data_IF_533721898799
#
_entry.id   IF_533721898799
#
_cell.length_a   1.000
_cell.length_b   1.000
_cell.length_c   1.000
_cell.angle_alpha   90.00
_cell.angle_beta   90.00
_cell.angle_gamma   90.00
#
_symmetry.space_group_name_H-M   'P 1'
#
loop_
_entity.id
_entity.type
_entity.pdbx_description
1 polymer ?
#
# COMPACT_ATOMS: atom_id res chain seq x y z
N UNK A 1 -22.30 -36.55 -5.34
CA UNK A 1 -21.64 -35.83 -6.69
C UNK A 1 -19.90 -35.24 -6.50
N UNK A 2 -20.36 -33.91 -5.78
CA UNK A 2 -19.21 -33.31 -5.47
C UNK A 2 -17.75 -34.21 -5.76
N UNK A 3 -17.96 -35.50 -4.78
CA UNK A 3 -16.49 -36.10 -4.57
C UNK A 3 -16.59 -36.90 -5.84
N UNK A 4 -17.09 -37.03 -6.69
CA UNK A 4 -17.03 -37.78 -7.66
C UNK A 4 -16.64 -36.61 -9.03
N UNK A 5 -16.82 -35.67 -8.74
CA UNK A 5 -16.62 -34.46 -9.92
C UNK A 5 -14.84 -34.60 -9.57
N UNK A 6 -14.70 -34.32 -8.71
CA UNK A 6 -13.27 -33.82 -8.22
C UNK A 6 -12.24 -35.20 -8.67
N UNK A 7 -12.64 -36.11 -8.60
CA UNK A 7 -12.07 -37.28 -8.67
C UNK A 7 -10.94 -37.19 -9.66
N UNK A 8 -11.84 -36.77 -11.12
CA UNK A 8 -10.82 -36.77 -12.57
C UNK A 8 -9.79 -35.90 -12.49
N UNK A 9 -10.13 -34.29 -11.73
CA UNK A 9 -9.16 -33.66 -11.46
C UNK A 9 -8.09 -33.91 -10.84
N UNK A 10 -8.30 -34.60 -9.14
CA UNK A 10 -7.48 -35.05 -8.18
C UNK A 10 -6.23 -36.20 -8.65
N UNK A 11 -7.03 -37.47 -9.82
CA UNK A 11 -6.39 -38.43 -10.26
C UNK A 11 -5.45 -38.01 -11.10
N UNK A 12 -5.83 -37.14 -11.92
CA UNK A 12 -4.37 -36.33 -13.14
C UNK A 12 -3.52 -35.53 -12.13
N UNK A 13 -3.63 -34.91 -11.58
CA UNK A 13 -2.83 -34.25 -10.46
C UNK A 13 -1.97 -35.46 -9.83
N UNK A 14 -2.49 -35.98 -9.22
CA UNK A 14 -1.49 -37.01 -8.46
C UNK A 14 -0.81 -37.98 -9.19
N UNK A 15 -1.52 -38.23 -10.26
CA UNK A 15 -0.49 -38.68 -11.90
C UNK A 15 0.88 -37.75 -11.89
N UNK A 16 0.23 -36.70 -12.57
CA UNK A 16 1.62 -35.54 -12.51
C UNK A 16 2.24 -35.76 -11.67
N UNK A 17 2.36 -35.64 -10.09
CA UNK A 17 2.84 -35.42 -9.06
C UNK A 17 3.84 -36.74 -8.93
N UNK A 18 3.35 -37.76 -9.11
CA UNK A 18 3.83 -38.95 -8.45
C UNK A 18 4.57 -39.75 -9.78
N UNK A 19 3.86 -40.08 -10.46
CA UNK A 19 4.76 -40.45 -12.20
C UNK A 19 4.61 -39.89 -13.19
N UNK A 20 4.85 -38.51 -13.05
CA UNK A 20 5.00 -37.23 -14.29
C UNK A 20 5.24 -37.87 -15.72
N UNK A 21 4.13 -38.46 -16.36
CA UNK A 21 3.54 -38.76 -17.45
C UNK A 21 4.16 -37.48 -18.59
N UNK A 22 4.40 -36.52 -18.12
CA UNK A 22 4.62 -35.13 -18.82
C UNK A 22 5.56 -35.42 -19.35
N UNK A 23 6.69 -36.07 -18.01
CA UNK A 23 8.34 -36.53 -18.68
C UNK A 23 8.03 -37.72 -19.65
N UNK A 24 7.24 -38.50 -19.33
CA UNK A 24 7.66 -39.85 -19.95
C UNK A 24 6.69 -39.65 -21.46
N UNK A 25 5.62 -39.15 -21.50
CA UNK A 25 4.66 -39.13 -22.73
C UNK A 25 4.68 -37.74 -23.57
N UNK A 26 5.58 -37.34 -23.23
CA UNK A 26 6.02 -35.69 -23.21
C UNK A 26 4.39 -34.62 -22.91
N UNK A 27 4.98 -33.43 -22.84
CA UNK A 27 3.88 -32.49 -22.02
C UNK A 27 2.96 -32.19 -22.76
N UNK A 28 3.16 -32.18 -24.03
CA UNK A 28 1.46 -32.01 -25.01
C UNK A 28 0.94 -32.92 -25.21
N UNK A 29 1.22 -34.43 -25.72
CA UNK A 29 0.18 -35.84 -25.46
C UNK A 29 -0.72 -35.61 -24.61
N UNK A 30 0.15 -35.50 -23.30
CA UNK A 30 -0.12 -36.15 -21.60
C UNK A 30 -1.53 -34.32 -21.73
N UNK A 31 -0.93 -33.24 -21.79
CA UNK A 31 -1.94 -32.13 -22.09
C UNK A 31 -3.30 -32.94 -22.37
N UNK A 32 -2.83 -32.86 -23.81
CA UNK A 32 -4.20 -33.35 -25.09
C UNK A 32 -5.13 -34.83 -23.95
N UNK A 33 -4.45 -35.19 -22.88
CA UNK A 33 -5.53 -36.40 -22.73
C UNK A 33 -6.10 -35.86 -21.75
N UNK A 34 -5.84 -34.97 -20.65
CA UNK A 34 -5.83 -33.69 -20.20
C UNK A 34 -7.27 -32.64 -19.93
N UNK A 35 -7.03 -32.44 -21.74
CA UNK A 35 -7.96 -31.70 -22.19
C UNK A 35 -8.95 -32.87 -22.71
N UNK A 36 -8.88 -33.78 -22.72
CA UNK A 36 -9.88 -34.94 -23.64
C UNK A 36 -11.02 -35.05 -22.56
N UNK A 37 -10.24 -35.32 -21.48
CA UNK A 37 -11.08 -35.66 -20.03
C UNK A 37 -12.29 -34.18 -19.81
N UNK A 38 -11.19 -33.20 -19.47
CA UNK A 38 -11.91 -31.95 -19.41
C UNK A 38 -13.26 -31.85 -20.38
N UNK A 39 -12.68 -31.86 -21.76
CA UNK A 39 -14.02 -32.22 -22.56
C UNK A 39 -15.26 -33.05 -21.77
N UNK A 40 -15.17 -34.04 -21.56
CA UNK A 40 -15.96 -35.26 -21.47
C UNK A 40 -16.35 -35.23 -20.08
N UNK A 41 -16.09 -34.02 -19.55
CA UNK A 41 -16.59 -33.75 -18.28
C UNK A 41 -17.36 -32.16 -18.20
N UNK A 42 -17.45 -31.97 -19.25
CA UNK A 42 -18.61 -30.92 -19.86
C UNK A 42 -19.10 -31.52 -20.63
N UNK A 43 -19.11 -32.38 -21.23
CA UNK A 43 -20.14 -33.10 -21.90
C UNK A 43 -20.89 -33.54 -21.26
N UNK A 44 -20.85 -34.50 -19.74
CA UNK A 44 -21.31 -34.75 -18.97
C UNK A 44 -22.11 -33.48 -18.18
N UNK A 45 -21.44 -32.74 -17.89
CA UNK A 45 -21.88 -31.32 -17.13
C UNK A 45 -23.25 -30.92 -17.97
N UNK A 46 -23.44 -30.98 -19.61
CA UNK A 46 -24.75 -30.68 -20.06
C UNK A 46 -25.51 -31.92 -20.49
N UNK A 47 -25.12 -33.22 -20.39
CA UNK A 47 -26.24 -34.30 -20.36
C UNK A 47 -26.73 -33.89 -18.54
N UNK A 48 -26.10 -34.20 -17.48
CA UNK A 48 -26.94 -33.48 -16.31
C UNK A 48 -27.96 -31.95 -16.05
N UNK A 49 -27.54 -30.88 -17.01
CA UNK A 49 -28.51 -30.05 -16.94
C UNK A 49 -29.69 -30.27 -17.45
N UNK A 50 -29.27 -31.19 -18.82
CA UNK A 50 -30.77 -31.21 -19.33
C UNK A 50 -31.46 -32.01 -18.75
N UNK A 51 -30.80 -32.84 -17.72
CA UNK A 51 -31.88 -34.07 -16.94
C UNK A 51 -32.47 -33.72 -16.04
N UNK A 52 -31.60 -32.68 -15.06
CA UNK A 52 -32.51 -32.51 -13.76
C UNK A 52 -33.73 -31.03 -13.69
N UNK A 53 -33.46 -30.89 -14.79
CA UNK A 53 -35.27 -29.68 -15.04
C UNK A 53 -34.45 -28.42 -14.05
N UNK A 54 -33.48 -28.08 -13.64
CA UNK A 54 -33.42 -26.53 -13.10
C UNK A 54 -32.70 -26.78 -12.06
N UNK A 55 -32.17 -28.06 -11.22
CA UNK A 55 -30.89 -28.22 -10.56
C UNK A 55 -29.79 -28.02 -10.89
N UNK A 56 -29.11 -27.34 -10.97
CA UNK A 56 -27.73 -27.17 -12.29
C UNK A 56 -26.33 -27.63 -11.08
N UNK A 57 -26.61 -28.19 -9.29
CA UNK A 57 -25.72 -28.62 -8.81
C UNK A 57 -24.71 -29.80 -9.15
N UNK A 58 -25.52 -30.71 -9.87
CA UNK A 58 -24.21 -31.91 -10.78
C UNK A 58 -23.88 -30.97 -12.22
N UNK A 59 -24.36 -30.27 -12.23
CA UNK A 59 -23.58 -29.75 -13.84
C UNK A 59 -22.58 -28.91 -12.84
N UNK A 60 -22.81 -28.16 -12.23
CA UNK A 60 -21.77 -27.31 -11.96
C UNK A 60 -20.90 -27.97 -11.31
N UNK A 61 -20.38 -29.17 -10.64
CA UNK A 61 -19.65 -29.90 -10.20
C UNK A 61 -18.62 -30.01 -11.02
N UNK A 62 -19.38 -30.92 -12.41
CA UNK A 62 -18.83 -31.37 -13.46
C UNK A 62 -17.97 -30.35 -14.65
N UNK A 63 -18.98 -28.69 -14.51
CA UNK A 63 -18.05 -27.55 -14.89
C UNK A 63 -16.71 -27.65 -13.98
N UNK A 64 -16.89 -27.28 -13.23
CA UNK A 64 -15.74 -27.13 -12.34
C UNK A 64 -14.28 -28.18 -12.32
N UNK A 65 -14.87 -29.32 -12.71
CA UNK A 65 -13.84 -30.67 -12.77
C UNK A 65 -13.26 -30.43 -14.24
N UNK A 66 -14.32 -29.78 -15.30
CA UNK A 66 -13.68 -29.45 -16.64
C UNK A 66 -12.23 -28.18 -16.49
N UNK A 67 -12.81 -27.43 -15.80
CA UNK A 67 -12.33 -25.92 -15.58
C UNK A 67 -10.54 -26.49 -14.65
N UNK A 68 -10.76 -27.24 -13.94
CA UNK A 68 -9.46 -27.96 -13.18
C UNK A 68 -8.28 -28.56 -14.11
N UNK A 69 -9.42 -29.07 -14.89
CA UNK A 69 -8.43 -29.91 -15.80
C UNK A 69 -7.70 -29.63 -16.95
N UNK A 70 -8.61 -28.53 -17.78
CA UNK A 70 -8.10 -27.24 -18.01
C UNK A 70 -6.82 -25.95 -17.55
N UNK A 71 -7.12 -26.11 -16.59
CA UNK A 71 -5.69 -25.48 -16.15
C UNK A 71 -4.46 -26.14 -15.50
N UNK A 72 -5.04 -27.55 -15.23
CA UNK A 72 -3.81 -28.09 -15.51
C UNK A 72 -3.20 -28.46 -16.55
N UNK A 73 -3.61 -28.56 -17.54
CA UNK A 73 -3.48 -29.12 -19.03
C UNK A 73 -2.56 -27.56 -19.38
N UNK A 74 -3.27 -26.32 -18.96
CA UNK A 74 -2.41 -25.34 -19.06
C UNK A 74 -0.89 -25.02 -18.30
N UNK A 75 -1.04 -25.37 -17.41
CA UNK A 75 0.23 -25.55 -16.60
C UNK A 75 1.28 -26.72 -17.00
N UNK A 76 0.80 -27.44 -17.95
CA UNK A 76 1.98 -28.46 -18.35
C UNK A 76 2.58 -27.91 -20.05
N UNK A 77 1.80 -27.08 -20.15
CA UNK A 77 1.72 -26.36 -21.56
C UNK A 77 2.82 -25.15 -21.89
N UNK A 78 1.75 -24.06 -20.95
CA UNK A 78 1.84 -22.66 -21.11
C UNK A 78 3.25 -22.26 -19.82
N UNK A 79 4.52 -21.42 -20.18
CA UNK A 79 5.19 -21.22 -19.40
C UNK A 79 5.22 -19.29 -19.06
N UNK A 80 5.39 -18.93 -17.63
CA UNK A 80 6.06 -17.49 -17.54
C UNK A 80 4.39 -16.70 -17.78
N UNK A 81 4.71 -15.88 -18.51
CA UNK A 81 3.28 -14.73 -18.81
C UNK A 81 2.17 -15.40 -19.75
N UNK A 82 2.29 -16.19 -20.55
CA UNK A 82 1.51 -16.91 -21.36
C UNK A 82 0.46 -17.50 -20.40
N UNK A 83 1.31 -18.36 -19.20
CA UNK A 83 0.04 -19.03 -18.45
C UNK A 83 -0.35 -17.96 -17.44
N UNK A 84 -0.03 -16.99 -16.74
CA UNK A 84 -0.82 -16.21 -15.82
C UNK A 84 -1.96 -15.45 -16.77
N UNK A 85 -1.53 -15.01 -18.35
CA UNK A 85 -2.82 -14.86 -18.78
C UNK A 85 -3.56 -15.70 -18.89
N UNK A 86 -3.55 -17.21 -19.21
CA UNK A 86 -4.62 -18.38 -19.25
C UNK A 86 -5.11 -18.88 -18.17
N UNK A 87 -4.66 -18.09 -17.05
CA UNK A 87 -4.88 -18.79 -15.30
C UNK A 87 -6.10 -17.36 -15.50
N UNK A 88 -5.30 -16.04 -15.31
CA UNK A 88 -6.70 -14.86 -15.43
C UNK A 88 -7.83 -14.86 -16.14
N UNK A 89 -8.10 -15.53 -17.76
CA UNK A 89 -8.94 -15.48 -18.57
C UNK A 89 -10.00 -17.22 -17.78
N UNK A 90 -9.15 -18.17 -17.37
CA UNK A 90 -9.69 -18.76 -16.81
C UNK A 90 -10.84 -18.58 -16.20
N UNK A 91 -10.39 -17.39 -14.39
CA UNK A 91 -11.08 -17.30 -13.91
C UNK A 91 -11.81 -16.17 -14.35
N UNK A 92 -12.20 -15.48 -15.41
CA UNK A 92 -13.06 -14.69 -16.01
C UNK A 92 -14.22 -15.40 -16.69
N UNK A 93 -13.73 -16.50 -17.10
CA UNK A 93 -14.82 -17.69 -18.06
C UNK A 93 -15.56 -18.27 -16.36
N UNK A 94 -14.94 -18.67 -15.31
CA UNK A 94 -15.70 -19.47 -14.44
C UNK A 94 -16.77 -17.96 -13.55
N UNK A 95 -16.12 -16.77 -13.92
CA UNK A 95 -17.53 -15.56 -13.75
C UNK A 95 -18.63 -15.41 -14.50
N UNK A 96 -18.52 -15.52 -16.14
CA UNK A 96 -19.07 -15.82 -17.17
C UNK A 96 -19.98 -17.11 -17.10
N UNK A 97 -19.71 -17.93 -16.69
CA UNK A 97 -20.07 -19.12 -16.33
C UNK A 97 -21.15 -18.94 -15.48
N UNK A 98 -20.86 -18.65 -14.37
CA UNK A 98 -21.59 -18.31 -13.25
C UNK A 98 -23.15 -17.24 -13.25
N UNK A 99 -22.74 -16.30 -14.36
CA UNK A 99 -23.10 -15.13 -14.36
C UNK A 99 -24.66 -15.88 -15.48
N UNK A 100 -23.63 -16.61 -16.20
CA UNK A 100 -24.59 -16.84 -17.67
C UNK A 100 -25.89 -18.32 -16.64
N UNK A 101 -25.47 -19.51 -15.77
CA UNK A 101 -26.11 -20.11 -15.56
C UNK A 101 -26.24 -20.31 -13.93
N UNK A 102 -25.97 -18.98 -13.17
CA UNK A 102 -25.78 -18.97 -11.54
C UNK A 102 -25.58 -20.26 -10.98
N UNK A 103 -24.31 -20.36 -11.16
CA UNK A 103 -23.47 -21.59 -10.82
C UNK A 103 -22.86 -21.50 -9.23
N UNK A 104 -23.42 -21.26 -8.06
CA UNK A 104 -22.56 -20.84 -6.67
C UNK A 104 -20.99 -21.22 -6.44
N UNK A 105 -21.31 -22.96 -6.94
CA UNK A 105 -20.43 -23.54 -7.11
C UNK A 105 -18.50 -22.93 -7.49
N UNK A 106 -19.17 -22.01 -8.98
CA UNK A 106 -17.72 -21.16 -9.45
C UNK A 106 -16.65 -20.46 -8.52
N UNK A 107 -17.41 -19.88 -7.40
CA UNK A 107 -16.99 -18.80 -6.69
C UNK A 107 -15.88 -19.49 -6.21
N UNK A 108 -15.52 -21.14 -5.42
CA UNK A 108 -14.63 -21.71 -5.26
C UNK A 108 -13.33 -21.91 -5.80
N UNK A 109 -13.56 -22.04 -7.58
CA UNK A 109 -12.72 -21.76 -8.45
C UNK A 109 -11.89 -20.44 -8.39
N UNK A 110 -12.78 -19.68 -8.87
CA UNK A 110 -12.18 -18.13 -8.43
C UNK A 110 -11.74 -17.97 -7.47
N UNK A 111 -12.13 -18.26 -6.23
CA UNK A 111 -10.85 -18.08 -5.30
C UNK A 111 -9.78 -18.94 -5.68
N UNK A 112 -9.49 -20.06 -5.75
CA UNK A 112 -8.53 -20.93 -6.02
C UNK A 112 -7.95 -20.10 -7.50
N UNK A 113 -8.23 -19.71 -7.95
CA UNK A 113 -7.49 -19.26 -9.20
C UNK A 113 -6.77 -17.58 -9.06
N UNK A 114 -7.58 -16.98 -8.18
CA UNK A 114 -6.78 -15.58 -7.20
C UNK A 114 -5.41 -16.34 -6.60
N UNK A 115 -6.07 -16.84 -5.80
CA UNK A 115 -4.16 -17.97 -5.18
C UNK A 115 -3.59 -17.85 -6.04
N UNK A 116 -3.88 -18.97 -6.96
CA UNK A 116 -2.85 -19.21 -8.04
C UNK A 116 -2.21 -17.99 -8.92
N UNK A 117 -3.03 -17.01 -9.38
CA UNK A 117 -2.67 -15.93 -9.98
C UNK A 117 -1.61 -15.12 -8.85
N UNK A 118 -1.76 -15.03 -7.38
CA UNK A 118 -0.98 -14.19 -6.62
C UNK A 118 0.22 -14.95 -6.47
N UNK A 119 0.17 -16.67 -6.57
CA UNK A 119 1.36 -17.38 -6.37
C UNK A 119 2.60 -16.69 -7.59
N UNK A 120 1.76 -16.73 -9.14
CA UNK A 120 2.60 -16.41 -10.14
C UNK A 120 2.95 -14.84 -10.16
N UNK A 121 2.38 -14.22 -9.85
CA UNK A 121 2.60 -12.49 -9.84
C UNK A 121 4.15 -12.59 -8.92
N UNK A 122 4.07 -12.89 -7.80
CA UNK A 122 5.05 -12.69 -6.80
C UNK A 122 5.90 -14.34 -6.97
N UNK A 123 5.99 -15.43 -6.96
CA UNK A 123 7.23 -16.24 -6.56
C UNK A 123 7.15 -16.84 -8.26
N UNK A 124 6.64 -17.43 -8.98
CA UNK A 124 6.97 -18.06 -10.31
C UNK A 124 5.85 -17.70 -11.30
N UNK A 125 6.22 -16.89 -12.31
CA UNK A 125 7.88 -16.73 -12.22
C UNK A 125 8.08 -15.32 -11.84
N UNK A 126 7.20 -14.46 -10.76
CA UNK A 126 7.41 -13.92 -9.73
C UNK A 126 8.31 -12.32 -10.12
N UNK A 127 8.25 -11.10 -9.46
CA UNK A 127 8.53 -10.16 -9.83
C UNK A 127 10.20 -9.95 -9.97
N UNK A 128 11.17 -11.09 -10.29
CA UNK A 128 12.30 -10.60 -10.72
C UNK A 128 12.28 -10.90 -12.11
N UNK A 129 11.43 -12.33 -12.66
CA UNK A 129 11.75 -12.09 -14.15
C UNK A 129 10.74 -11.07 -14.77
N UNK A 130 9.78 -10.11 -14.04
CA UNK A 130 8.88 -9.06 -14.82
C UNK A 130 9.75 -7.95 -14.87
N UNK A 131 10.29 -7.71 -13.82
CA UNK A 131 11.62 -6.95 -14.15
C UNK A 131 13.06 -6.90 -14.52
N UNK A 132 13.80 -7.67 -14.77
CA UNK A 132 15.11 -8.03 -15.50
C UNK A 132 14.65 -9.22 -16.51
N UNK A 133 14.18 -9.97 -16.58
CA UNK A 133 14.06 -10.83 -18.17
C UNK A 133 13.11 -10.71 -18.99
N UNK A 134 12.21 -10.27 -18.23
CA UNK A 134 10.87 -10.36 -19.49
C UNK A 134 11.05 -8.76 -20.14
N UNK A 135 10.43 -9.33 -21.76
CA UNK A 135 9.93 -7.75 -22.28
C UNK A 135 8.73 -6.79 -21.61
N UNK A 136 9.24 -5.86 -22.04
CA UNK A 136 7.76 -4.86 -21.29
C UNK A 136 6.75 -5.21 -21.76
N UNK A 137 6.15 -5.71 -22.87
CA UNK A 137 4.86 -6.36 -23.00
C UNK A 137 4.35 -7.29 -22.29
N UNK A 138 5.42 -8.27 -22.46
CA UNK A 138 4.77 -9.14 -21.31
C UNK A 138 4.89 -9.67 -20.22
N UNK A 139 5.62 -8.33 -19.41
CA UNK A 139 5.51 -7.55 -17.92
C UNK A 139 4.05 -7.19 -17.74
N UNK A 140 3.61 -6.02 -18.94
CA UNK A 140 2.18 -5.19 -18.92
C UNK A 140 1.22 -6.26 -18.91
N UNK A 141 1.10 -6.56 -20.02
CA UNK A 141 0.12 -7.85 -20.13
C UNK A 141 0.20 -9.01 -18.98
N UNK A 142 0.88 -9.48 -18.49
CA UNK A 142 0.42 -10.60 -17.45
C UNK A 142 0.07 -9.42 -16.00
N UNK A 143 0.80 -8.95 -15.56
CA UNK A 143 0.66 -7.74 -14.36
C UNK A 143 -1.14 -7.19 -14.26
N UNK A 144 -0.75 -6.34 -15.63
CA UNK A 144 -2.13 -5.67 -15.89
C UNK A 144 -3.39 -6.61 -16.40
N UNK A 145 -3.20 -7.74 -17.47
CA UNK A 145 -3.94 -8.39 -17.62
C UNK A 145 -4.37 -9.04 -16.67
N UNK A 146 -3.57 -9.40 -15.40
CA UNK A 146 -4.45 -10.01 -14.43
C UNK A 146 -5.38 -9.39 -13.72
N UNK A 147 -4.77 -8.18 -13.16
CA UNK A 147 -5.39 -6.78 -12.79
C UNK A 147 -6.95 -6.83 -13.50
N UNK A 148 -7.13 -6.89 -15.23
CA UNK A 148 -8.21 -6.54 -15.28
C UNK A 148 -8.93 -7.60 -15.67
N UNK A 149 -8.63 -8.70 -15.31
CA UNK A 149 -9.14 -10.07 -15.31
C UNK A 149 -10.27 -9.80 -13.74
N UNK A 150 -9.63 -9.26 -12.65
CA UNK A 150 -10.18 -9.65 -11.95
C UNK A 150 -11.37 -8.74 -11.38
N UNK A 151 -10.99 -7.27 -12.02
CA UNK A 151 -11.89 -5.83 -12.70
C UNK A 151 -13.02 -6.87 -13.41
N UNK A 152 -12.82 -7.22 -14.24
CA UNK A 152 -13.72 -8.07 -15.19
C UNK A 152 -14.70 -9.05 -14.72
N UNK A 153 -14.08 -10.02 -13.61
CA UNK A 153 -14.48 -11.18 -13.27
C UNK A 153 -15.51 -10.51 -11.80
N UNK A 154 -15.46 -9.10 -10.98
CA UNK A 154 -16.07 -8.56 -10.53
C UNK A 154 -17.35 -7.45 -11.09
N UNK A 155 -17.27 -7.33 -12.54
CA UNK A 155 -18.12 -6.87 -13.02
C UNK A 155 -19.17 -7.72 -13.43
N UNK A 156 -18.80 -8.72 -13.73
CA UNK A 156 -19.85 -10.25 -14.27
C UNK A 156 -20.48 -10.31 -13.38
N UNK A 157 -19.77 -10.17 -11.68
CA UNK A 157 -20.65 -11.18 -10.47
C UNK A 157 -21.44 -9.82 -9.95
N UNK A 158 -21.44 -8.65 -10.45
CA UNK A 158 -21.85 -7.64 -9.67
C UNK A 158 -23.45 -7.65 -9.38
N UNK A 159 -24.52 -8.30 -10.48
CA UNK A 159 -25.72 -9.04 -10.32
C UNK A 159 -26.27 -9.93 -9.34
N UNK A 160 -24.74 -10.52 -8.82
CA UNK A 160 -25.15 -11.67 -7.84
C UNK A 160 -24.67 -11.29 -6.63
N UNK A 161 -25.06 -12.45 -5.77
CA UNK A 161 -24.56 -12.37 -4.40
C UNK A 161 -23.70 -13.26 -4.18
N UNK A 162 -22.45 -13.16 -4.47
CA UNK A 162 -21.20 -13.81 -4.46
C UNK A 162 -20.20 -13.22 -3.70
N UNK A 163 -20.70 -12.98 -2.53
CA UNK A 163 -19.86 -12.06 -1.26
C UNK A 163 -18.21 -12.24 -1.25
N UNK A 164 -18.13 -13.99 -0.95
CA UNK A 164 -16.85 -14.28 -1.00
C UNK A 164 -15.91 -14.18 -2.55
N UNK A 165 -16.33 -14.33 -3.43
CA UNK A 165 -15.49 -14.43 -4.53
C UNK A 165 -15.42 -12.72 -4.85
N UNK A 166 -15.90 -11.76 -4.57
CA UNK A 166 -15.86 -10.70 -4.61
C UNK A 166 -15.16 -10.08 -4.04
N UNK A 167 -15.25 -10.32 -2.21
CA UNK A 167 -13.70 -9.75 -1.72
C UNK A 167 -12.61 -10.06 -2.24
N UNK A 168 -12.00 -11.65 -2.52
CA UNK A 168 -11.03 -11.82 -3.50
C UNK A 168 -10.50 -11.14 -4.37
N UNK A 169 -11.68 -11.06 -5.24
CA UNK A 169 -11.36 -10.54 -6.59
C UNK A 169 -10.99 -8.83 -6.42
N UNK A 170 -11.54 -8.67 -5.26
CA UNK A 170 -11.62 -6.73 -4.95
C UNK A 170 -10.70 -6.75 -4.44
N UNK A 171 -9.70 -7.48 -3.77
CA UNK A 171 -8.63 -7.39 -2.99
C UNK A 171 -7.51 -7.93 -3.78
N UNK A 172 -7.49 -8.81 -5.06
CA UNK A 172 -6.90 -9.63 -5.82
C UNK A 172 -6.39 -8.25 -6.95
N UNK A 173 -7.68 -6.83 -7.46
CA UNK A 173 -7.51 -6.45 -8.09
C UNK A 173 -6.50 -4.96 -7.16
N UNK A 174 -6.64 -4.80 -6.34
CA UNK A 174 -6.14 -3.86 -5.31
C UNK A 174 -4.62 -3.91 -5.58
N UNK A 175 -3.84 -5.68 -5.09
CA UNK A 175 -3.09 -5.95 -4.54
C UNK A 175 -2.07 -6.15 -6.06
N UNK A 176 -2.87 -6.31 -6.94
CA UNK A 176 -2.38 -6.75 -8.63
C UNK A 176 -2.05 -5.78 -9.53
N UNK A 177 -3.05 -4.32 -8.72
CA UNK A 177 -2.37 -3.15 -9.50
C UNK A 177 -1.46 -2.81 -8.61
N UNK A 178 -1.26 -2.85 -7.67
CA UNK A 178 0.05 -2.24 -6.51
C UNK A 178 1.63 -3.22 -7.37
N UNK A 179 1.31 -3.98 -7.40
CA UNK A 179 2.15 -5.26 -7.69
C UNK A 179 2.95 -4.81 -9.53
N UNK A 180 1.93 -4.57 -10.26
CA UNK A 180 2.12 -3.51 -11.62
C UNK A 180 2.60 -2.57 -11.83
N UNK A 181 2.53 -1.49 -10.47
CA UNK A 181 2.78 -0.24 -10.36
C UNK A 181 4.20 -0.30 -9.94
N UNK A 182 4.60 -1.70 -8.82
CA UNK A 182 6.17 -1.76 -8.66
C UNK A 182 7.02 -1.95 -9.78
N UNK A 183 6.34 -3.32 -10.80
CA UNK A 183 7.47 -3.60 -11.58
C UNK A 183 7.78 -2.00 -12.77
N UNK A 184 6.50 -1.29 -13.03
CA UNK A 184 7.07 -0.51 -13.70
C UNK A 184 7.73 0.82 -13.12
N UNK A 185 7.65 1.20 -11.98
CA UNK A 185 8.65 1.94 -10.88
C UNK A 185 9.85 1.22 -11.31
N UNK A 186 10.10 0.15 -11.03
CA UNK A 186 11.65 -1.14 -10.85
C UNK A 186 12.50 -0.57 -12.00
N UNK A 187 11.16 -1.34 -13.42
CA UNK A 187 12.07 -1.02 -14.42
C UNK A 187 12.10 0.15 -15.08
N UNK A 188 11.22 1.32 -14.77
CA UNK A 188 11.64 2.89 -15.39
C UNK A 188 13.00 2.87 -14.48
N UNK A 189 13.57 2.96 -13.05
CA UNK A 189 14.63 2.95 -12.13
C UNK A 189 15.87 2.54 -13.02
N UNK A 190 15.81 1.40 -13.09
CA UNK A 190 16.88 0.18 -13.71
C UNK A 190 17.35 1.11 -15.03
N UNK A 191 15.89 1.12 -15.97
CA UNK A 191 16.23 1.81 -17.37
C UNK A 191 17.21 3.04 -17.24
N UNK A 192 16.66 3.91 -16.67
CA UNK A 192 17.38 5.31 -16.17
C UNK A 192 18.49 5.50 -15.44
N UNK A 193 18.75 4.59 -14.67
CA UNK A 193 20.25 4.52 -14.10
C UNK A 193 21.02 3.58 -14.40
N UNK A 194 20.41 2.58 -14.90
CA UNK A 194 21.51 1.22 -15.23
C UNK A 194 21.50 0.38 -13.39
N UNK A 195 20.50 0.86 -12.24
CA UNK A 195 19.90 0.03 -11.13
C UNK A 195 20.60 1.43 -10.13
N UNK A 196 21.66 2.13 -10.06
CA UNK A 196 22.28 2.72 -9.16
C UNK A 196 21.23 3.91 -8.20
N UNK A 197 19.99 3.77 -8.74
CA UNK A 197 18.62 4.65 -7.81
C UNK A 197 18.11 3.83 -7.17
N UNK A 198 18.50 2.86 -6.70
CA UNK A 198 17.46 1.74 -6.35
C UNK A 198 17.46 1.91 -4.90
N UNK A 199 18.78 1.95 -4.35
CA UNK A 199 18.92 1.89 -2.97
C UNK A 199 18.96 3.80 -2.75
N UNK A 200 18.56 4.82 -3.34
CA UNK A 200 18.20 6.23 -3.61
C UNK A 200 17.21 6.22 -2.71
N UNK A 201 16.95 7.06 -1.66
CA UNK A 201 16.17 7.15 -0.64
C UNK A 201 14.21 7.79 -1.10
N UNK A 202 14.70 8.64 -2.16
CA UNK A 202 13.35 8.25 -3.18
C UNK A 202 12.27 7.53 -3.68
N UNK A 203 13.60 6.39 -4.49
CA UNK A 203 13.38 5.36 -5.02
C UNK A 203 12.42 3.83 -3.96
N UNK A 204 13.53 4.41 -2.92
CA UNK A 204 12.79 3.33 -1.84
C UNK A 204 11.04 3.68 -1.36
N UNK A 205 11.10 4.60 -1.18
CA UNK A 205 9.79 5.47 -0.89
C UNK A 205 9.14 5.16 -2.25
N UNK A 206 8.81 5.24 -3.61
CA UNK A 206 8.33 5.27 -4.84
C UNK A 206 7.72 3.76 -5.36
N UNK A 207 8.96 2.81 -4.34
CA UNK A 207 8.50 1.62 -4.01
C UNK A 207 7.86 1.52 -3.04
N UNK A 208 7.54 1.77 -2.36
CA UNK A 208 6.85 1.51 -1.18
C UNK A 208 5.25 2.17 -1.36
N UNK A 209 5.08 3.54 -2.22
CA UNK A 209 3.97 3.73 -2.14
C UNK A 209 3.00 3.22 -2.78
N UNK A 210 2.85 2.51 -3.96
CA UNK A 210 2.19 1.64 -3.90
C UNK A 210 1.52 0.42 -2.71
N UNK A 211 1.96 -0.16 -1.98
CA UNK A 211 1.94 -0.72 -1.14
C UNK A 211 0.92 0.13 0.57
N UNK A 212 1.61 1.50 0.84
CA UNK A 212 1.01 2.64 1.27
C UNK A 212 -0.39 2.39 0.82
N UNK A 213 -0.52 3.15 -0.26
CA UNK A 213 -1.74 2.97 -1.20
C UNK A 213 -2.72 1.78 -1.00
N UNK A 214 -2.33 0.56 -1.13
CA UNK A 214 -2.88 -0.51 -1.31
C UNK A 214 -3.45 -1.09 0.62
N UNK A 215 -2.79 -0.77 1.32
CA UNK A 215 -2.58 -0.64 2.70
C UNK A 215 -4.02 0.28 2.99
N UNK A 216 -3.51 1.46 3.08
CA UNK A 216 -4.77 2.28 3.00
C UNK A 216 -6.06 1.83 2.76
N UNK A 217 -6.34 1.70 1.07
CA UNK A 217 -7.46 1.06 0.65
C UNK A 217 -8.02 -0.32 1.51
N UNK A 218 -7.12 -0.96 1.90
CA UNK A 218 -7.49 -2.40 2.48
C UNK A 218 -8.45 -1.93 3.69
N UNK A 219 -7.68 -0.65 4.01
CA UNK A 219 -8.02 -0.21 6.12
C UNK A 219 -9.37 0.39 5.62
N UNK A 220 -9.43 1.21 4.60
CA UNK A 220 -10.83 1.88 4.41
C UNK A 220 -11.75 1.10 4.04
N UNK A 221 -11.72 -0.62 3.20
CA UNK A 221 -12.86 -1.45 3.14
C UNK A 221 -13.10 -2.46 4.75
N UNK A 222 -12.29 -2.24 5.17
CA UNK A 222 -13.18 -2.84 6.69
C UNK A 222 -14.26 -2.55 7.48
N UNK A 223 -14.47 -1.52 6.80
CA UNK A 223 -15.85 -0.97 7.15
C UNK A 223 -17.43 -1.68 6.06
N UNK A 224 -16.86 -2.52 5.44
CA UNK A 224 -17.84 -2.89 4.35
C UNK A 224 -18.08 -4.77 5.56
N UNK A 225 -17.39 -5.07 6.29
CA UNK A 225 -17.41 -5.79 7.54
C UNK A 225 -17.54 -7.59 6.45
N UNK A 226 -17.88 -8.28 7.27
CA UNK A 226 -18.53 -10.10 6.41
C UNK A 226 -17.39 -10.60 6.68
N UNK A 227 -17.52 -12.10 6.82
CA UNK A 227 -16.55 -13.18 7.38
C UNK A 227 -15.31 -13.06 6.83
N UNK A 228 -14.39 -12.44 5.64
CA UNK A 228 -13.61 -12.04 5.08
C UNK A 228 -12.72 -10.93 5.77
N UNK A 229 -13.61 -10.32 6.85
CA UNK A 229 -12.72 -9.57 7.20
C UNK A 229 -11.09 -9.54 7.50
N UNK A 230 -10.99 -10.91 8.17
CA UNK A 230 -9.44 -10.91 8.10
C UNK A 230 -8.31 -11.25 7.22
N UNK A 231 -8.72 -11.97 5.82
CA UNK A 231 -8.54 -11.42 4.57
C UNK A 231 -7.71 -10.16 4.22
N UNK A 232 -8.60 -8.99 4.53
CA UNK A 232 -8.49 -7.83 4.34
C UNK A 232 -7.24 -7.30 5.20
N UNK A 233 -7.31 -7.66 6.40
CA UNK A 233 -6.15 -7.55 7.45
C UNK A 233 -4.82 -7.58 7.48
N UNK A 234 -5.43 -9.53 6.83
CA UNK A 234 -3.86 -9.85 6.50
C UNK A 234 -3.03 -9.08 5.04
N UNK A 235 -3.57 -8.78 4.19
CA UNK A 235 -3.47 -8.02 2.85
C UNK A 235 -3.10 -6.58 3.39
N UNK A 236 -3.59 -5.86 4.50
CA UNK A 236 -3.79 -4.66 4.69
C UNK A 236 -2.06 -4.38 6.00
N UNK A 237 -1.71 -5.64 6.15
CA UNK A 237 -0.27 -5.93 7.46
C UNK A 237 0.83 -6.47 6.26
N UNK A 238 0.46 -7.21 5.04
CA UNK A 238 1.86 -7.46 4.49
C UNK A 238 2.21 -5.82 3.51
N UNK A 239 1.11 -5.23 3.32
CA UNK A 239 0.70 -4.42 2.53
C UNK A 239 1.68 -2.91 3.91
N UNK A 240 1.19 -2.77 4.39
CA UNK A 240 2.07 -2.09 5.97
C UNK A 240 3.62 -2.06 6.30
N UNK A 241 3.27 -3.91 6.19
CA UNK A 241 5.24 -4.13 6.29
C UNK A 241 6.25 -3.67 5.08
N UNK A 242 5.80 -3.61 4.37
CA UNK A 242 6.44 -3.58 2.94
C UNK A 242 6.87 -2.05 2.73
N UNK A 243 5.42 -1.46 2.64
CA UNK A 243 5.33 0.34 2.47
C UNK A 243 6.12 1.28 3.48
N UNK A 244 6.19 0.33 5.03
CA UNK A 244 6.85 0.97 5.82
C UNK A 244 8.50 0.59 6.17
N UNK A 245 8.22 -0.88 5.83
CA UNK A 245 9.76 -1.01 5.35
C UNK A 245 10.16 -0.09 4.57
N UNK A 246 9.86 0.14 3.38
CA UNK A 246 10.51 0.94 2.37
C UNK A 246 10.74 2.28 2.97
N UNK A 247 9.87 2.98 3.75
CA UNK A 247 9.93 4.39 4.15
C UNK A 247 11.34 4.26 5.21
N UNK A 248 11.04 3.45 6.13
CA UNK A 248 12.21 3.20 7.53
C UNK A 248 13.48 3.11 6.35
N UNK A 249 13.37 2.08 5.53
CA UNK A 249 14.95 2.50 4.73
C UNK A 249 15.45 4.03 4.14
N UNK A 250 14.18 4.54 3.68
CA UNK A 250 14.89 5.75 3.08
C UNK A 250 15.32 6.92 4.58
N UNK A 251 14.20 6.40 5.30
CA UNK A 251 14.86 6.98 7.09
C UNK A 251 15.90 7.24 7.26
N UNK A 252 16.68 5.85 7.32
CA UNK A 252 17.80 4.97 8.07
C UNK A 252 18.63 5.35 6.89
N UNK A 253 18.75 4.55 6.42
CA UNK A 253 19.76 4.00 5.24
C UNK A 253 19.91 4.59 4.73
N UNK A 254 19.36 5.30 3.66
CA UNK A 254 19.32 5.79 2.18
C UNK A 254 18.69 7.34 2.89
N UNK A 255 19.04 7.80 4.05
CA UNK A 255 18.96 9.53 4.20
C UNK A 255 19.93 10.02 3.43
N UNK A 256 19.52 11.11 3.28
CA UNK A 256 20.66 12.24 2.26
C UNK A 256 21.70 12.73 3.23
N UNK A 257 21.36 12.92 4.90
CA UNK A 257 21.97 13.35 5.85
C UNK A 257 23.36 12.84 6.04
N UNK A 258 23.70 11.51 6.01
CA UNK A 258 24.38 11.10 6.03
C UNK A 258 25.32 10.00 4.70
N UNK A 259 24.33 9.89 3.78
CA UNK A 259 24.99 9.00 2.84
C UNK A 259 25.87 8.23 2.64
N UNK A 260 25.51 7.20 3.54
CA UNK A 260 26.03 6.21 4.14
C UNK A 260 26.83 5.35 2.35
N UNK A 261 26.77 5.61 1.74
CA UNK A 261 27.08 4.79 0.23
C UNK A 261 27.82 5.60 -0.58
N UNK A 262 27.95 7.18 0.40
CA UNK A 262 29.05 7.74 -0.87
C UNK A 262 28.93 7.89 -2.41
N UNK A 263 27.79 7.32 -3.26
CA UNK A 263 27.28 7.62 -4.46
C UNK A 263 26.24 8.96 -4.63
N UNK A 264 26.23 9.26 -6.07
CA UNK A 264 25.20 10.26 -6.53
C UNK A 264 24.04 10.35 -5.87
N UNK A 265 23.66 8.72 -5.20
CA UNK A 265 22.10 8.67 -4.76
C UNK A 265 21.94 9.17 -3.45
N UNK A 266 22.75 9.35 -2.85
CA UNK A 266 22.68 10.49 -2.32
C UNK A 266 22.20 11.80 -1.96
N UNK A 267 22.51 12.30 -3.04
CA UNK A 267 22.15 13.56 -3.24
C UNK A 267 20.82 14.33 -3.88
N UNK A 268 20.39 15.28 -3.56
CA UNK A 268 18.66 15.15 -3.83
C UNK A 268 18.65 15.62 -5.43
N UNK A 269 17.70 15.71 -5.44
CA UNK A 269 17.82 16.26 -7.45
C UNK A 269 16.09 16.95 -7.64
N UNK A 270 16.11 17.69 -8.37
CA UNK A 270 14.81 18.14 -8.61
C UNK A 270 15.11 20.15 -8.44
N UNK A 271 13.85 20.95 -8.70
CA UNK A 271 13.69 22.09 -8.22
C UNK A 271 13.27 22.31 -6.60
N UNK A 272 13.67 23.19 -5.71
CA UNK A 272 13.63 23.40 -4.67
C UNK A 272 11.77 22.99 -4.39
N UNK A 273 11.49 22.35 -3.25
CA UNK A 273 10.26 21.98 -2.91
C UNK A 273 9.46 21.24 -3.41
N UNK A 274 9.38 20.74 -4.65
CA UNK A 274 9.11 19.66 -5.81
C UNK A 274 9.94 18.65 -6.28
N UNK A 275 11.11 17.89 -5.38
CA UNK A 275 12.54 17.33 -5.49
C UNK A 275 12.35 15.56 -5.37
N UNK A 276 13.51 15.42 -4.92
CA UNK A 276 13.54 13.75 -4.67
C UNK A 276 12.81 13.79 -3.03
N UNK A 277 13.45 15.07 -2.42
CA UNK A 277 12.95 14.73 -0.80
C UNK A 277 11.35 15.07 -0.56
N UNK A 278 10.39 15.56 -1.55
CA UNK A 278 9.37 15.46 -1.55
C UNK A 278 8.88 13.92 -2.09
N UNK A 279 9.18 13.86 -3.20
CA UNK A 279 8.82 11.88 -3.46
C UNK A 279 8.84 11.06 -1.85
N UNK A 280 10.64 11.59 -1.25
CA UNK A 280 10.92 10.91 -0.76
C UNK A 280 9.91 10.49 0.83
N UNK A 281 9.65 12.06 1.43
CA UNK A 281 8.95 12.40 2.59
C UNK A 281 7.57 12.75 2.31
N UNK A 282 7.40 14.00 1.39
CA UNK A 282 5.90 14.64 1.74
C UNK A 282 5.05 13.83 1.27
N UNK A 283 5.23 13.24 0.30
CA UNK A 283 4.13 12.96 -0.73
C UNK A 283 3.40 11.32 0.29
N UNK A 284 4.17 10.88 1.20
CA UNK A 284 3.76 9.53 1.84
C UNK A 284 2.90 10.04 3.06
N UNK A 285 3.59 11.34 3.27
CA UNK A 285 2.99 12.09 4.58
C UNK A 285 1.86 12.48 4.14
N UNK A 286 1.39 13.38 3.23
CA UNK A 286 0.16 13.38 2.43
C UNK A 286 -1.08 12.64 2.80
N UNK A 287 -0.39 11.38 1.53
CA UNK A 287 -1.09 10.26 1.75
C UNK A 287 -1.36 9.89 2.97
N UNK A 288 -0.35 9.09 3.98
CA UNK A 288 -0.77 9.05 5.06
C UNK A 288 -1.94 9.90 6.47
N UNK A 289 -1.87 11.31 6.15
CA UNK A 289 -2.61 12.13 6.80
C UNK A 289 -3.74 12.68 5.79
N UNK A 290 -4.22 12.27 4.84
CA UNK A 290 -5.17 12.76 4.22
C UNK A 290 -6.30 11.28 4.07
N UNK A 291 -5.90 10.40 4.09
CA UNK A 291 -6.05 9.04 4.64
C UNK A 291 -7.22 8.85 5.71
N UNK A 292 -6.98 9.97 7.03
CA UNK A 292 -7.53 10.31 8.09
C UNK A 292 -8.37 10.32 8.20
N UNK A 293 -9.10 11.43 7.29
CA UNK A 293 -10.79 11.62 7.00
C UNK A 293 -11.13 10.95 6.67
N UNK A 294 -10.81 9.12 6.32
CA UNK A 294 -11.43 8.63 5.67
C UNK A 294 -12.12 7.39 6.31
N UNK A 295 -10.75 7.41 7.65
CA UNK A 295 -10.53 5.94 8.36
C UNK A 295 -11.47 6.20 9.70
N UNK A 296 -12.29 6.86 9.91
CA UNK A 296 -12.65 7.22 11.14
C UNK A 296 -13.28 5.66 11.78
N UNK A 297 -13.42 4.52 11.23
CA UNK A 297 -14.02 3.29 11.28
C UNK A 297 -12.84 2.41 12.07
N UNK A 298 -11.39 2.83 12.10
CA UNK A 298 -10.78 2.21 12.38
C UNK A 298 -9.78 2.30 13.89
N UNK A 299 -9.59 1.19 13.83
CA UNK A 299 -9.30 1.03 15.52
C UNK A 299 -8.51 2.98 15.94
N UNK A 300 -8.50 3.52 16.96
CA UNK A 300 -7.75 5.00 17.60
C UNK A 300 -6.01 4.84 17.35
N UNK A 301 -5.36 3.29 18.05
CA UNK A 301 -4.11 3.38 18.31
C UNK A 301 -3.78 3.35 16.47
N UNK A 302 -4.41 2.98 15.53
CA UNK A 302 -3.55 3.03 14.21
C UNK A 302 -3.99 4.03 13.56
N UNK A 303 -5.15 4.97 13.94
CA UNK A 303 -4.99 6.55 13.52
C UNK A 303 -4.25 6.99 14.03
N UNK A 304 -3.63 6.82 15.19
CA UNK A 304 -2.80 7.76 15.93
C UNK A 304 -1.53 7.36 15.52
N UNK A 305 -0.97 5.61 15.60
CA UNK A 305 -0.34 5.42 14.22
C UNK A 305 0.56 6.58 12.98
N UNK A 306 -0.67 6.24 12.03
CA UNK A 306 -1.09 7.06 10.72
C UNK A 306 -0.83 8.28 11.14
N UNK A 307 -1.26 9.23 11.90
CA UNK A 307 -0.46 10.83 12.12
C UNK A 307 0.43 11.06 12.66
N UNK A 308 1.08 10.14 13.98
CA UNK A 308 1.97 10.14 14.41
C UNK A 308 3.27 9.91 12.95
N UNK A 309 2.98 9.38 12.26
CA UNK A 309 4.23 8.80 10.85
C UNK A 309 4.16 9.90 9.43
N UNK A 310 2.68 10.36 9.71
CA UNK A 310 2.65 11.28 8.61
C UNK A 310 3.06 12.63 9.15
N UNK A 311 2.68 12.86 10.45
CA UNK A 311 3.33 13.76 11.01
C UNK A 311 4.93 13.97 11.14
N UNK A 312 5.74 12.96 11.20
CA UNK A 312 7.20 12.67 11.65
C UNK A 312 8.04 12.84 10.03
N UNK A 313 7.23 11.93 9.02
CA UNK A 313 7.93 12.74 7.38
C UNK A 313 7.70 13.71 7.20
N UNK A 314 6.43 14.59 7.60
CA UNK A 314 5.95 15.98 6.98
C UNK A 314 7.08 16.46 7.76
N UNK A 315 7.75 16.70 9.28
CA UNK A 315 8.33 17.62 9.63
C UNK A 315 9.79 16.76 9.22
N UNK A 316 9.96 15.57 9.17
CA UNK A 316 11.57 15.52 8.37
C UNK A 316 11.83 15.83 7.09
N UNK A 317 10.38 15.80 6.05
CA UNK A 317 10.95 16.61 5.10
C UNK A 317 10.74 18.01 5.16
N UNK A 318 10.47 18.57 6.03
CA UNK A 318 10.46 20.46 6.38
C UNK A 318 11.88 20.69 6.88
N UNK A 319 12.93 19.96 7.58
CA UNK A 319 13.98 20.28 8.03
C UNK A 319 14.91 19.42 7.38
N UNK A 320 14.88 18.88 6.12
CA UNK A 320 16.16 18.38 5.08
C UNK A 320 15.38 19.51 3.94
N UNK A 321 14.56 19.75 3.92
CA UNK A 321 14.25 20.62 2.70
C UNK A 321 14.89 22.30 3.59
N UNK A 322 14.61 22.76 4.34
CA UNK A 322 15.39 23.61 5.12
C UNK A 322 16.95 23.43 4.66
N UNK A 323 17.49 22.37 5.38
CA UNK A 323 19.13 22.63 5.71
C UNK A 323 19.58 22.39 3.65
N UNK A 324 18.65 22.10 2.48
CA UNK A 324 18.71 22.09 1.26
C UNK A 324 18.79 23.25 0.46
N UNK A 325 18.15 24.73 1.26
CA UNK A 325 17.95 25.73 0.85
C UNK A 325 19.43 26.35 1.38
N UNK A 326 19.95 25.65 2.47
CA UNK A 326 20.88 26.24 3.18
C UNK A 326 22.41 25.85 2.68
N UNK A 327 22.69 24.42 1.92
CA UNK A 327 23.66 23.77 1.61
C UNK A 327 23.59 23.49 0.23
N UNK A 328 22.69 23.27 -0.93
CA UNK A 328 22.38 22.71 -1.30
C UNK A 328 22.00 21.90 -1.98
N UNK A 329 22.63 20.65 -2.96
CA UNK A 329 22.50 19.35 -2.93
C UNK A 329 22.80 18.29 -2.68
N UNK A 330 23.85 18.22 -1.81
CA UNK A 330 24.56 17.52 -0.72
C UNK A 330 24.42 17.81 0.60
N UNK A 331 23.53 16.95 1.19
CA UNK A 331 23.43 16.96 2.42
C UNK A 331 23.85 16.56 3.72
N UNK A 332 24.99 16.00 3.13
CA UNK A 332 25.97 14.81 3.91
C UNK A 332 26.70 16.36 4.41
N UNK A 333 26.97 17.14 4.22
CA UNK A 333 27.87 18.28 4.61
C UNK A 333 28.24 18.25 6.14
N UNK A 334 28.98 18.18 6.96
CA UNK A 334 28.78 18.25 8.57
C UNK A 334 29.13 19.83 8.91
N UNK A 335 28.14 19.79 9.81
CA UNK A 335 27.90 21.11 10.49
C UNK A 335 26.49 21.65 10.50
N UNK A 336 26.11 22.92 11.03
CA UNK A 336 24.91 23.86 10.85
C UNK A 336 25.47 25.26 10.58
N UNK A 337 25.00 25.79 9.70
CA UNK A 337 24.97 27.51 9.52
C UNK A 337 24.09 27.86 10.88
N UNK A 338 24.53 29.08 11.11
CA UNK A 338 23.88 29.80 11.60
C UNK A 338 21.99 29.91 11.25
N UNK A 339 22.34 30.67 9.93
CA UNK A 339 20.85 30.80 9.24
C UNK A 339 20.44 29.96 8.98
N UNK A 340 20.74 28.64 8.56
CA UNK A 340 19.78 26.88 8.63
C UNK A 340 19.41 26.89 10.39
N UNK A 341 19.90 27.11 11.54
CA UNK A 341 19.48 27.31 12.70
C UNK A 341 18.55 28.34 12.55
N UNK A 342 18.35 29.55 12.41
CA UNK A 342 17.33 30.51 12.08
C UNK A 342 16.25 30.10 11.63
N UNK A 343 16.91 29.00 10.21
CA UNK A 343 15.32 28.56 9.28
C UNK A 343 14.62 27.84 10.06
N UNK A 344 14.98 26.96 10.93
CA UNK A 344 14.46 25.97 11.77
C UNK A 344 13.59 26.96 12.46
N UNK A 345 14.60 27.46 13.60
CA UNK A 345 13.17 28.27 14.44
C UNK A 345 12.27 28.92 13.75
N UNK A 346 12.39 29.58 12.60
CA UNK A 346 11.29 30.56 11.99
C UNK A 346 9.92 29.55 11.59
N UNK A 347 10.45 28.02 11.09
CA UNK A 347 9.16 26.81 10.54
C UNK A 347 8.68 26.30 11.54
N UNK A 348 9.50 26.46 13.02
CA UNK A 348 8.85 25.98 14.11
C UNK A 348 7.80 26.89 14.84
N UNK A 349 8.02 28.51 14.57
CA UNK A 349 7.46 29.44 14.97
C UNK A 349 6.05 29.28 14.23
N UNK A 350 6.20 29.24 12.87
CA UNK A 350 4.96 29.44 11.73
C UNK A 350 4.25 28.36 12.07
N UNK A 351 4.56 26.76 12.29
CA UNK A 351 3.84 25.94 13.10
C UNK A 351 3.23 26.27 14.08
N UNK A 352 3.95 26.48 15.12
CA UNK A 352 3.12 26.89 16.35
C UNK A 352 2.14 27.98 15.51
N UNK A 353 2.38 28.85 15.50
CA UNK A 353 1.44 30.26 15.17
C UNK A 353 -0.05 29.59 14.49
N UNK A 354 0.23 28.85 13.51
CA UNK A 354 -0.56 28.00 12.55
C UNK A 354 -1.58 26.46 13.45
N UNK A 355 -1.06 26.02 14.10
CA UNK A 355 -1.43 25.57 15.10
C UNK A 355 -2.51 26.11 16.08
N UNK A 356 -2.06 27.35 16.54
CA UNK A 356 -2.57 28.16 17.42
C UNK A 356 -3.81 28.65 16.88
N UNK A 357 -3.58 29.23 15.35
CA UNK A 357 -5.06 29.81 14.33
C UNK A 357 -5.87 28.76 14.59
N UNK A 358 -5.37 27.51 13.83
CA UNK A 358 -6.24 26.32 13.80
C UNK A 358 -6.97 25.73 15.09
N UNK A 359 -6.30 26.37 16.38
CA UNK A 359 -7.44 26.01 17.71
C UNK A 359 -8.31 26.90 18.03
N UNK A 360 -8.23 28.15 17.44
CA UNK A 360 -8.85 29.13 17.66
C UNK A 360 -10.18 28.86 16.78
N UNK A 361 -9.63 28.82 15.85
CA UNK A 361 -11.20 28.53 14.66
C UNK A 361 -11.97 27.41 14.66
N UNK A 362 -11.00 26.43 15.34
CA UNK A 362 -12.15 25.18 15.51
C UNK A 362 -12.12 24.83 16.90
N UNK A 363 -11.95 25.77 17.81
CA UNK A 363 -12.00 26.27 19.40
C UNK A 363 -11.77 24.24 20.17
N UNK A 364 -10.63 24.01 19.46
CA UNK A 364 -10.17 22.82 19.95
C UNK A 364 -9.33 22.47 20.86
N UNK A 365 -9.35 22.42 21.88
CA UNK A 365 -8.14 22.24 22.86
C UNK A 365 -6.82 21.35 22.74
N UNK A 366 -7.03 20.54 21.73
CA UNK A 366 -6.48 19.68 21.59
C UNK A 366 -5.16 20.24 20.65
N UNK A 367 -5.88 20.77 19.78
CA UNK A 367 -4.74 21.55 18.95
C UNK A 367 -4.17 22.82 19.41
N UNK A 368 -4.59 23.51 20.43
CA UNK A 368 -4.32 24.32 21.74
C UNK A 368 -3.33 24.12 22.26
N UNK A 369 -3.20 22.82 22.80
CA UNK A 369 -2.25 22.06 23.81
C UNK A 369 -1.27 21.81 22.39
N UNK A 370 -1.31 20.91 21.35
CA UNK A 370 -0.24 20.84 20.65
C UNK A 370 0.37 22.01 20.04
N UNK A 371 -0.06 23.14 20.14
CA UNK A 371 0.72 24.52 19.68
C UNK A 371 0.96 24.87 20.45
N UNK A 372 0.99 25.06 21.86
CA UNK A 372 1.92 25.37 22.93
C UNK A 372 3.02 24.97 23.39
N UNK A 373 2.78 23.23 23.22
CA UNK A 373 3.97 22.52 23.09
C UNK A 373 4.99 22.98 22.14
N UNK A 374 4.54 23.12 20.91
CA UNK A 374 5.24 23.55 19.41
C UNK A 374 5.93 24.67 19.95
N UNK A 375 5.54 25.64 20.16
CA UNK A 375 5.88 27.01 21.29
C UNK A 375 6.97 26.97 22.29
N UNK A 376 6.23 26.38 23.41
CA UNK A 376 7.22 26.01 24.08
C UNK A 376 9.10 25.30 23.84
N UNK A 377 8.68 23.95 22.97
CA UNK A 377 9.43 23.46 22.01
C UNK A 377 10.65 24.77 21.57
N UNK A 378 10.04 25.58 20.38
CA UNK A 378 10.67 26.43 20.28
C UNK A 378 11.80 28.04 20.83
N UNK A 379 10.57 27.76 21.76
CA UNK A 379 11.76 29.05 22.75
C UNK A 379 12.73 28.68 23.58
N UNK A 380 12.74 26.64 24.31
CA UNK A 380 13.22 25.99 24.28
C UNK A 380 14.68 25.98 23.97
N UNK A 381 14.02 25.81 22.34
CA UNK A 381 15.72 25.45 21.16
C UNK A 381 16.23 26.80 20.77
N UNK A 382 15.53 27.96 21.05
CA UNK A 382 16.39 29.10 20.58
C UNK A 382 17.14 29.98 22.10
N UNK A 383 16.94 29.12 22.95
CA UNK A 383 17.67 29.50 24.47
C UNK A 383 18.53 28.11 24.70
N UNK A 384 18.39 27.28 24.18
CA UNK A 384 19.22 26.30 24.72
C UNK A 384 20.50 25.91 23.34
N UNK A 385 19.61 25.76 21.84
CA UNK A 385 21.03 26.09 20.91
C UNK A 385 21.56 27.18 20.26
N UNK A 386 20.60 27.97 20.04
CA UNK A 386 20.74 29.44 19.36
C UNK A 386 21.06 30.23 19.99
N UNK A 387 21.25 30.50 21.33
CA UNK A 387 22.21 31.27 21.95
C UNK A 387 23.53 30.63 22.96
N UNK A 388 23.37 29.55 23.07
CA UNK A 388 24.73 28.62 23.21
C UNK A 388 25.39 29.45 22.94
N UNK A 389 25.80 29.89 22.15
CA UNK A 389 27.17 30.92 20.86
C UNK A 389 27.52 32.01 21.80
N UNK A 390 26.31 32.77 22.55
CA UNK A 390 26.48 33.96 23.24
C UNK A 390 27.31 33.97 24.40
N UNK A 391 28.01 34.90 24.45
CA UNK A 391 28.84 35.34 25.73
C UNK A 391 28.52 36.28 26.65
N UNK A 392 28.64 36.30 27.96
CA UNK A 392 28.64 37.41 28.99
C UNK A 392 27.03 38.28 29.23
N UNK A 393 27.00 38.99 29.32
CA UNK A 393 25.75 40.18 29.23
C UNK A 393 24.67 39.60 28.12
N UNK A 394 24.85 39.59 27.40
CA UNK A 394 23.65 38.91 26.32
C UNK A 394 23.13 37.61 27.02
N UNK A 395 23.74 36.72 27.21
CA UNK A 395 23.84 35.50 27.96
C UNK A 395 22.18 35.36 28.78
N UNK A 396 22.80 36.33 29.49
CA UNK A 396 22.30 36.90 31.23
C UNK A 396 21.12 37.51 30.80
N UNK A 397 20.99 38.45 29.57
CA UNK A 397 19.27 39.03 29.11
C UNK A 397 18.64 38.23 28.03
N UNK A 398 19.29 37.07 27.68
CA UNK A 398 18.86 35.97 27.19
C UNK A 398 18.19 35.25 27.72
N UNK A 399 18.54 34.74 29.20
CA UNK A 399 17.79 34.04 30.08
C UNK A 399 16.58 34.65 30.26
N UNK A 400 16.65 36.06 31.41
CA UNK A 400 15.88 36.84 31.46
C UNK A 400 14.75 36.80 30.81
N UNK A 401 15.01 36.90 29.25
CA UNK A 401 13.79 37.11 28.16
C UNK A 401 12.70 35.88 28.00
N UNK A 402 13.61 34.78 28.14
CA UNK A 402 13.02 33.15 28.04
C UNK A 402 12.01 33.18 29.65
N UNK A 403 12.43 33.30 30.68
CA UNK A 403 11.62 33.62 31.82
C UNK A 403 10.10 34.75 31.53
N UNK A 404 10.61 35.75 31.03
CA UNK A 404 9.74 36.56 30.78
C UNK A 404 8.21 36.17 30.11
N UNK A 405 9.01 35.41 28.39
CA UNK A 405 8.43 34.88 27.50
C UNK A 405 7.34 33.69 28.48
N UNK A 406 7.96 32.50 29.28
CA UNK A 406 7.19 31.55 29.91
C UNK A 406 6.11 32.15 30.37
N UNK A 407 6.58 33.40 31.52
CA UNK A 407 5.53 33.70 32.29
C UNK A 407 4.47 34.55 31.21
N UNK A 408 4.88 35.29 30.22
CA UNK A 408 3.70 35.54 29.40
C UNK A 408 3.11 34.35 28.91
N UNK A 409 3.18 33.41 28.12
CA UNK A 409 2.70 32.17 27.64
C UNK A 409 1.98 31.37 28.80
N UNK A 410 1.99 31.24 30.05
CA UNK A 410 1.14 30.96 31.20
C UNK A 410 0.61 31.68 31.93
N UNK A 411 0.79 33.28 31.61
CA UNK A 411 -0.29 34.27 31.59
C UNK A 411 -1.37 34.04 30.49
N UNK A 412 -1.25 33.59 29.56
CA UNK A 412 -1.91 34.06 27.96
C UNK A 412 -2.81 32.47 28.10
N UNK A 413 -1.74 31.29 28.82
CA UNK A 413 -2.88 30.40 28.77
C UNK A 413 -4.05 30.51 29.87
N UNK A 414 -3.65 30.88 30.77
CA UNK A 414 -4.56 30.80 32.21
C UNK A 414 -6.21 31.83 31.57
N UNK A 415 -5.62 33.19 30.97
CA UNK A 415 -6.71 34.50 30.18
C UNK A 415 -7.47 33.19 29.68
N UNK A 416 -6.55 32.73 28.61
CA UNK A 416 -7.28 31.71 27.38
C UNK A 416 -8.14 30.70 27.69
N UNK A 417 -8.33 30.09 28.89
CA UNK A 417 -8.90 29.29 30.10
C UNK A 417 -9.99 29.76 30.74
N UNK A 418 -10.14 31.31 31.25
CA UNK A 418 -10.55 31.82 31.95
C UNK A 418 -12.10 32.22 30.64
N UNK A 419 -11.90 32.76 29.72
CA UNK A 419 -13.00 32.37 28.68
C UNK A 419 -13.70 31.45 28.14
N UNK A 420 -13.17 30.47 28.42
CA UNK A 420 -13.84 29.45 28.22
C UNK A 420 -14.88 28.91 29.23
N UNK A 421 -15.07 29.42 30.67
CA UNK A 421 -15.15 28.78 31.77
C UNK A 421 -16.39 29.97 32.01
N UNK A 422 -16.57 31.36 31.39
CA UNK A 422 -17.26 32.40 31.52
C UNK A 422 -18.02 31.90 30.73
N UNK A 423 -18.08 31.39 29.51
CA UNK A 423 -19.18 31.33 27.96
C UNK A 423 -20.11 29.92 28.53
N UNK A 424 -20.03 29.13 29.57
CA UNK A 424 -20.46 28.10 29.67
C UNK A 424 -21.53 28.51 30.70
N UNK A 425 -21.54 29.41 31.37
CA UNK A 425 -22.42 29.47 32.98
C UNK A 425 -23.75 30.39 32.72
N UNK A 426 -24.15 30.78 31.28
CA UNK A 426 -24.97 31.57 30.71
C UNK A 426 -26.62 30.67 30.43
N UNK A 427 -26.37 29.48 30.27
CA UNK A 427 -27.73 28.90 30.13
C UNK A 427 -27.77 27.62 31.33
N UNK A 428 -28.70 28.27 32.43
CA UNK A 428 -29.17 28.06 33.60
C UNK A 428 -29.54 28.61 34.28
N UNK A 429 -31.24 29.11 33.86
CA UNK A 429 -31.89 29.74 34.65
C UNK A 429 -33.55 30.29 34.23
N UNK A 430 -34.20 29.54 33.49
CA UNK A 430 -35.13 30.35 32.83
C UNK A 430 -36.68 28.93 32.37
#
# INVERSE_FOLDING_TARGET
>A
AAGAALAAPLAALVLELFWAPSAVLGAYPWALHVIALAALMAGVAVTFARADGGDMRRAAYMVLAALSLIALALFLILTKGALTLALAALVVAAAALDRRFRLPEMALFIQAGVVALSWRLVVDPGLPWAVDEAALWEAVASYAGAAAAMAGGLFLLAPLDRRAARVFLESAFAAFAALFANVLISRWLIGRSGGDWIGAHWALTLNAAPWLILMLVQLYRLQLGGALRWLRWGIAAVAALIGFGGIALAVTLANPLWNLFGGPEGRVYGPPLLDTLFVAYAMPAVLLLAALTRLGHVHRLIRWALLAAGVALAALYAGLEIRRLMRGDDLSVPGVTQGELYAYTMALMAVGAGLLYQAIARRSSTLRRAAMAVIALTIAKVFLIDISGLSGLTRVFSFLALGLSLAGLAWLNRWAAGRQDSGGTGIRDG
#
